data_IF_951434978613
#
_entry.id   IF_951434978613
#
_cell.length_a   1.000
_cell.length_b   1.000
_cell.length_c   1.000
_cell.angle_alpha   90.00
_cell.angle_beta   90.00
_cell.angle_gamma   90.00
#
_symmetry.space_group_name_H-M   'P 1'
#
loop_
_entity.id
_entity.type
_entity.pdbx_description
1 polymer ?
#
# COMPACT_ATOMS: atom_id res chain seq x y z
N UNK A 1 -15.77 -13.40 -7.67
CA UNK A 1 -15.28 -12.58 -8.42
C UNK A 1 -13.91 -13.45 -9.66
N UNK A 2 -13.96 -13.15 -10.61
CA UNK A 2 -12.63 -13.01 -11.43
C UNK A 2 -11.84 -12.66 -11.18
N UNK A 3 -10.85 -12.95 -11.32
CA UNK A 3 -8.94 -12.37 -11.76
C UNK A 3 -8.89 -12.36 -13.10
N UNK A 4 -8.85 -11.11 -13.29
CA UNK A 4 -8.57 -10.91 -14.91
C UNK A 4 -6.44 -10.31 -15.05
N UNK A 5 -6.54 -10.35 -15.73
CA UNK A 5 -4.98 -10.15 -16.33
C UNK A 5 -4.51 -8.76 -17.05
N UNK A 6 -3.63 -7.97 -16.86
CA UNK A 6 -3.40 -6.69 -17.42
C UNK A 6 -2.10 -6.74 -17.98
N UNK A 7 -1.62 -7.13 -19.23
CA UNK A 7 -0.39 -6.87 -19.77
C UNK A 7 0.16 -5.47 -19.53
N UNK A 8 0.91 -5.19 -18.95
CA UNK A 8 1.72 -3.63 -18.39
C UNK A 8 3.35 -3.91 -19.60
N UNK A 9 3.48 -3.20 -20.24
CA UNK A 9 5.15 -3.33 -20.73
C UNK A 9 5.27 -5.17 -21.29
N UNK A 10 6.68 -5.40 -20.45
CA UNK A 10 6.77 -6.83 -20.23
C UNK A 10 6.29 -7.37 -19.00
N UNK A 11 5.41 -6.80 -18.24
CA UNK A 11 4.39 -7.62 -17.15
C UNK A 11 3.27 -7.85 -17.40
N UNK A 12 2.97 -8.99 -16.80
CA UNK A 12 1.23 -9.27 -16.63
C UNK A 12 0.84 -9.10 -15.69
N UNK A 13 0.12 -7.69 -15.03
CA UNK A 13 -0.64 -7.82 -13.54
C UNK A 13 -2.14 -8.58 -13.40
N UNK A 14 -1.91 -9.20 -11.93
CA UNK A 14 -3.06 -9.61 -11.68
C UNK A 14 -4.07 -8.35 -11.03
N UNK A 15 -5.93 -8.79 -11.40
CA UNK A 15 -6.32 -7.42 -10.31
C UNK A 15 -8.18 -7.94 -10.23
N UNK A 16 -8.44 -7.50 -10.01
CA UNK A 16 -10.16 -7.34 -9.90
C UNK A 16 -10.98 -6.13 -9.99
N UNK A 17 -11.76 -5.96 -10.19
CA UNK A 17 -12.77 -4.83 -10.18
C UNK A 17 -13.74 -5.41 -9.53
N UNK A 18 -14.33 -4.12 -8.62
CA UNK A 18 -15.85 -4.08 -8.15
C UNK A 18 -16.26 -3.27 -8.17
N UNK A 19 -17.69 -3.24 -8.13
CA UNK A 19 -18.83 -1.68 -8.43
C UNK A 19 -18.72 -1.77 -10.14
N UNK A 20 -19.71 -0.64 -10.11
CA UNK A 20 -20.12 -0.04 -11.67
C UNK A 20 -18.82 0.75 -11.98
N UNK A 21 -18.68 -0.09 -13.53
CA UNK A 21 -17.15 0.59 -14.35
C UNK A 21 -17.78 1.48 -15.20
N UNK A 22 -19.05 2.41 -14.74
CA UNK A 22 -18.96 4.07 -14.92
C UNK A 22 -18.81 4.92 -13.90
N UNK A 23 -18.52 4.45 -12.53
CA UNK A 23 -18.37 5.24 -11.69
C UNK A 23 -16.95 5.80 -11.61
N UNK A 24 -17.05 6.44 -10.75
CA UNK A 24 -15.09 6.82 -10.71
C UNK A 24 -14.53 6.16 -10.13
N UNK A 25 -13.19 5.95 -10.38
CA UNK A 25 -12.34 4.74 -10.21
C UNK A 25 -11.59 5.03 -9.22
N UNK A 26 -11.47 3.90 -7.85
CA UNK A 26 -10.11 3.69 -7.18
C UNK A 26 -9.27 3.00 -7.04
N UNK A 27 -8.02 3.28 -7.24
CA UNK A 27 -7.18 2.18 -7.43
C UNK A 27 -6.57 1.73 -5.93
N UNK A 28 -6.38 0.18 -5.38
CA UNK A 28 -6.09 -0.08 -4.17
C UNK A 28 -4.92 0.03 -4.64
N UNK A 29 -3.82 0.04 -3.92
CA UNK A 29 -2.16 -0.24 -4.01
C UNK A 29 -1.50 -0.99 -3.18
N UNK A 30 -1.46 -2.38 -2.90
CA UNK A 30 -1.30 -3.15 -1.84
C UNK A 30 0.39 -2.83 -1.30
N UNK A 31 0.49 -3.09 0.28
CA UNK A 31 1.89 -3.35 0.92
C UNK A 31 2.53 -4.49 0.64
N UNK A 32 3.93 -4.13 1.47
CA UNK A 32 5.12 -5.05 1.48
C UNK A 32 4.43 -6.48 0.72
N UNK A 33 4.96 -7.17 0.08
CA UNK A 33 4.46 -8.62 -0.24
C UNK A 33 3.13 -9.25 0.06
N UNK A 34 2.53 -8.43 0.07
CA UNK A 34 0.69 -8.85 0.23
C UNK A 34 0.18 -8.94 -1.42
N UNK A 35 -0.86 -9.57 -0.98
CA UNK A 35 -1.38 -9.99 -2.44
C UNK A 35 -2.93 -8.75 -2.43
N UNK A 36 -3.45 -8.97 -3.68
CA UNK A 36 -4.88 -7.82 -3.58
C UNK A 36 -6.02 -8.53 -2.84
N UNK A 37 -5.87 -9.97 -2.02
CA UNK A 37 -6.77 -10.58 -1.27
C UNK A 37 -6.72 -10.04 0.24
N UNK A 38 -5.64 -8.95 0.45
CA UNK A 38 -5.70 -8.40 1.50
C UNK A 38 -6.46 -7.21 1.82
N UNK A 39 -6.98 -6.47 0.65
CA UNK A 39 -7.75 -5.60 0.15
C UNK A 39 -8.86 -6.68 0.85
N UNK A 40 -9.37 -6.65 1.93
CA UNK A 40 -10.76 -7.46 2.33
C UNK A 40 -11.54 -6.65 1.41
N UNK A 41 -12.88 -8.03 0.90
CA UNK A 41 -13.66 -7.93 -0.21
C UNK A 41 -14.57 -7.01 0.17
N UNK A 42 -15.31 -7.21 1.62
CA UNK A 42 -16.15 -6.31 2.21
C UNK A 42 -15.99 -4.80 2.36
N UNK A 43 -14.20 -4.14 2.47
CA UNK A 43 -13.74 -3.48 2.61
C UNK A 43 -13.99 -2.53 1.31
N UNK A 44 -13.78 -3.19 -0.29
CA UNK A 44 -13.91 -2.87 -1.61
C UNK A 44 -15.51 -2.73 -1.72
N UNK A 45 -16.24 -3.23 -1.28
CA UNK A 45 -18.13 -3.26 -1.66
C UNK A 45 -18.14 -2.04 -1.16
N UNK A 46 -17.74 -1.86 0.26
CA UNK A 46 -18.28 -0.73 1.20
C UNK A 46 -17.72 0.66 0.63
N UNK A 47 -16.80 0.54 -0.47
CA UNK A 47 -16.41 1.78 -1.31
C UNK A 47 -16.96 1.62 -2.43
N UNK A 48 -17.36 0.16 -3.16
CA UNK A 48 -18.44 0.65 -4.44
C UNK A 48 -20.11 0.54 -4.19
N UNK A 49 -20.67 0.38 -2.85
CA UNK A 49 -21.72 0.70 -2.06
C UNK A 49 -21.36 2.40 -2.09
N UNK A 50 -20.60 3.17 -2.60
CA UNK A 50 -21.07 4.80 -2.16
C UNK A 50 -20.12 5.30 -3.11
N UNK A 51 -20.31 4.50 -4.83
CA UNK A 51 -20.50 5.08 -5.87
C UNK A 51 -18.93 5.28 -6.68
N UNK A 52 -18.34 3.59 -6.59
CA UNK A 52 -16.87 3.86 -6.83
C UNK A 52 -16.69 2.52 -7.55
N UNK A 53 -15.85 2.90 -9.12
CA UNK A 53 -15.30 1.10 -9.14
C UNK A 53 -14.22 1.13 -8.67
N UNK A 54 -14.26 0.28 -8.00
CA UNK A 54 -12.62 -0.16 -7.18
C UNK A 54 -11.65 -1.46 -7.90
N UNK A 55 -10.59 -1.02 -8.06
CA UNK A 55 -10.00 -2.11 -8.56
C UNK A 55 -8.88 -2.20 -7.29
N UNK A 56 -8.15 -3.24 -6.93
CA UNK A 56 -7.14 -4.06 -6.71
C UNK A 56 -6.51 -5.09 -7.16
N UNK A 57 -4.97 -5.44 -6.88
CA UNK A 57 -3.97 -5.95 -8.08
C UNK A 57 -2.85 -6.52 -7.32
N UNK A 58 -2.34 -7.20 -8.02
CA UNK A 58 -1.09 -7.64 -7.38
C UNK A 58 0.26 -7.10 -8.01
N UNK A 59 0.90 -6.20 -7.23
CA UNK A 59 2.05 -5.55 -7.40
C UNK A 59 2.80 -6.45 -8.08
N UNK A 60 4.03 -5.86 -8.79
CA UNK A 60 5.18 -7.24 -9.64
C UNK A 60 5.53 -7.71 -7.93
N UNK A 61 5.72 -8.95 -8.29
CA UNK A 61 6.57 -9.87 -7.60
C UNK A 61 5.76 -10.17 -6.57
N UNK A 62 4.61 -9.95 -6.04
CA UNK A 62 3.42 -10.93 -5.50
C UNK A 62 2.29 -11.34 -6.15
N UNK A 63 1.81 -12.02 -5.26
CA UNK A 63 0.18 -12.73 -5.53
C UNK A 63 0.42 -13.30 -6.92
N UNK A 64 0.01 -13.31 -8.18
CA UNK A 64 -0.19 -14.16 -9.27
C UNK A 64 0.37 -13.11 -10.44
N UNK A 65 0.84 -11.80 -10.22
CA UNK A 65 1.74 -10.77 -10.79
C UNK A 65 3.02 -11.56 -11.22
N UNK A 66 3.37 -11.15 -12.58
CA UNK A 66 4.95 -11.19 -13.36
C UNK A 66 5.88 -11.35 -11.78
N UNK A 67 6.71 -12.44 -12.15
CA UNK A 67 7.76 -12.38 -11.00
C UNK A 67 8.93 -12.64 -11.32
N UNK A 68 9.63 -10.94 -10.92
CA UNK A 68 10.87 -10.65 -11.57
C UNK A 68 12.13 -11.28 -12.15
N UNK A 69 12.60 -11.65 -12.57
CA UNK A 69 13.95 -12.44 -12.70
C UNK A 69 15.06 -11.93 -12.55
N UNK A 70 15.85 -11.54 -11.54
CA UNK A 70 16.56 -10.77 -10.86
C UNK A 70 17.12 -11.21 -9.47
N UNK A 71 18.12 -10.95 -8.87
CA UNK A 71 18.75 -11.09 -7.41
C UNK A 71 18.05 -10.63 -6.56
N UNK A 72 18.15 -11.41 -5.49
CA UNK A 72 17.71 -10.48 -4.28
C UNK A 72 18.76 -9.62 -3.46
N UNK A 73 18.32 -8.40 -3.65
CA UNK A 73 19.35 -7.60 -2.79
C UNK A 73 19.76 -7.80 -1.41
N UNK A 74 20.96 -7.77 -0.84
CA UNK A 74 21.55 -7.59 -0.06
C UNK A 74 20.88 -6.06 1.40
N UNK A 75 19.60 -6.95 1.80
CA UNK A 75 19.09 -5.65 2.78
C UNK A 75 18.82 -5.10 3.96
N UNK A 76 20.28 -6.05 4.13
CA UNK A 76 21.54 -6.17 5.81
C UNK A 76 22.14 -4.80 5.59
N UNK A 77 22.90 -4.79 3.94
CA UNK A 77 23.65 -3.87 4.19
C UNK A 77 23.10 -2.70 4.32
N UNK A 78 22.35 -2.30 3.06
CA UNK A 78 21.06 -1.50 3.51
C UNK A 78 21.21 -0.79 4.99
N UNK A 79 20.51 -1.13 5.78
CA UNK A 79 20.05 -1.46 7.28
C UNK A 79 21.13 -1.09 7.49
N UNK A 80 22.79 -1.45 7.33
CA UNK A 80 23.62 -0.41 8.24
C UNK A 80 24.15 0.68 7.17
N UNK A 81 23.29 1.25 6.53
CA UNK A 81 23.79 2.75 5.95
C UNK A 81 24.13 2.38 4.66
N UNK A 82 24.79 1.22 3.70
CA UNK A 82 25.27 1.09 2.68
C UNK A 82 24.20 1.39 1.78
N UNK A 83 24.69 1.74 0.17
CA UNK A 83 23.99 1.90 -1.02
C UNK A 83 23.25 0.64 -1.30
N UNK A 84 21.89 0.06 -1.87
CA UNK A 84 21.59 -0.83 -2.07
C UNK A 84 20.83 -0.93 -3.61
N UNK A 85 21.39 -1.14 -4.57
CA UNK A 85 20.88 -1.74 -5.54
C UNK A 85 19.82 -2.52 -5.61
N UNK A 86 18.64 -2.37 -6.10
CA UNK A 86 17.33 -2.48 -6.45
C UNK A 86 16.81 -2.93 -7.76
N UNK A 87 16.84 -4.31 -8.32
CA UNK A 87 16.49 -4.34 -9.41
C UNK A 87 15.05 -3.49 -10.37
N UNK A 88 14.50 -3.47 -9.29
CA UNK A 88 13.53 -2.13 -9.70
C UNK A 88 13.36 -1.32 -8.39
N UNK A 89 12.41 0.10 -8.78
CA UNK A 89 12.15 1.35 -7.56
C UNK A 89 10.80 1.26 -7.53
N UNK A 90 10.72 2.00 -6.46
CA UNK A 90 8.87 2.55 -6.28
C UNK A 90 8.01 3.21 -7.45
N UNK A 91 9.20 4.36 -8.18
CA UNK A 91 9.05 4.33 -9.52
C UNK A 91 8.12 3.28 -10.27
N UNK A 92 9.25 2.12 -10.53
CA UNK A 92 8.80 1.34 -11.81
C UNK A 92 7.18 0.81 -11.64
N UNK A 93 6.84 0.44 -9.67
CA UNK A 93 5.85 -0.27 -9.16
C UNK A 93 4.86 0.91 -9.20
N UNK A 94 4.96 2.25 -9.58
CA UNK A 94 3.85 3.81 -9.83
C UNK A 94 3.98 2.95 -11.39
N UNK A 95 4.89 3.35 -12.39
CA UNK A 95 4.67 3.06 -13.67
C UNK A 95 4.01 1.79 -14.29
N UNK A 96 3.74 1.10 -12.88
CA UNK A 96 3.02 -0.31 -13.23
C UNK A 96 1.27 0.02 -13.23
N UNK A 97 1.41 0.36 -11.72
CA UNK A 97 0.00 1.32 -11.51
C UNK A 97 -0.73 1.82 -12.52
N UNK A 98 0.10 2.90 -13.19
CA UNK A 98 -0.39 3.69 -14.57
C UNK A 98 -0.49 2.54 -15.42
N UNK A 99 0.57 1.88 -15.95
CA UNK A 99 0.26 0.80 -16.99
C UNK A 99 -1.63 0.11 -17.00
N UNK A 100 -1.20 -0.14 -15.69
CA UNK A 100 -3.12 -1.03 -15.41
C UNK A 100 -3.97 0.23 -15.64
N UNK A 101 -3.93 1.49 -15.48
CA UNK A 101 -5.15 2.43 -15.38
C UNK A 101 -5.16 2.68 -17.37
N UNK A 102 -4.17 2.32 -18.19
CA UNK A 102 -4.04 2.44 -19.24
C UNK A 102 -4.75 1.25 -19.87
N UNK A 103 -4.48 -0.48 -19.87
CA UNK A 103 -4.86 -1.06 -20.21
C UNK A 103 -6.41 -1.01 -20.05
N UNK A 104 -7.12 -0.73 -19.05
CA UNK A 104 -8.29 0.02 -18.08
C UNK A 104 -8.75 0.27 -19.38
N UNK A 105 -8.49 1.46 -19.58
CA UNK A 105 -8.51 2.82 -20.46
C UNK A 105 -9.06 4.07 -19.13
N UNK A 106 -8.76 3.52 -18.15
CA UNK A 106 -8.83 4.53 -16.93
C UNK A 106 -7.91 5.84 -17.33
N UNK A 107 -8.41 7.20 -17.49
CA UNK A 107 -7.45 8.30 -17.71
C UNK A 107 -7.15 9.03 -16.90
N UNK A 108 -8.24 8.74 -15.42
CA UNK A 108 -7.74 9.73 -14.00
C UNK A 108 -8.47 8.46 -13.39
N UNK A 109 -7.39 8.31 -11.80
CA UNK A 109 -8.56 7.50 -10.90
C UNK A 109 -8.17 8.26 -9.14
N UNK A 110 -8.83 8.12 -8.74
CA UNK A 110 -8.49 8.42 -6.86
C UNK A 110 -7.10 7.18 -6.52
N UNK A 111 -6.18 7.40 -6.06
CA UNK A 111 -5.70 6.30 -5.64
C UNK A 111 -4.90 6.36 -3.93
N UNK A 112 -5.72 5.21 -4.05
CA UNK A 112 -5.34 4.87 -1.93
C UNK A 112 -4.27 3.52 -2.40
N UNK A 113 -3.17 4.03 -1.47
CA UNK A 113 -2.48 2.71 -0.84
C UNK A 113 -2.04 2.77 0.60
N UNK A 114 -1.78 1.59 1.19
CA UNK A 114 -0.99 1.20 2.26
C UNK A 114 0.31 0.91 2.74
N UNK A 115 0.87 1.14 3.25
CA UNK A 115 2.09 1.04 3.65
C UNK A 115 3.05 0.92 2.97
N UNK A 116 3.96 0.34 2.12
CA UNK A 116 4.43 0.21 0.36
C UNK A 116 3.58 0.83 -0.08
N UNK A 117 2.26 0.73 -0.55
CA UNK A 117 1.49 1.32 -1.24
C UNK A 117 1.42 2.14 -1.23
N UNK A 118 1.03 2.66 -0.08
CA UNK A 118 1.26 4.01 0.06
C UNK A 118 2.05 5.27 -0.40
N UNK A 119 3.48 4.43 -0.34
CA UNK A 119 4.53 4.76 -1.12
C UNK A 119 4.83 4.98 -2.42
N UNK A 120 3.91 3.94 -3.14
CA UNK A 120 4.07 3.81 -4.09
C UNK A 120 3.22 5.19 -4.66
N UNK A 121 1.66 5.02 -4.45
CA UNK A 121 0.40 6.03 -4.14
C UNK A 121 1.05 7.53 -4.75
N UNK A 122 1.82 8.35 -3.29
CA UNK A 122 2.84 8.83 -3.47
C UNK A 122 3.55 9.31 -4.65
N UNK A 123 3.92 7.93 -4.60
CA UNK A 123 5.37 8.51 -6.28
C UNK A 123 4.53 8.86 -7.40
N UNK A 124 2.97 7.93 -7.81
CA UNK A 124 2.26 8.13 -8.52
C UNK A 124 1.82 9.67 -8.54
N UNK A 125 1.32 10.25 -7.51
CA UNK A 125 0.92 11.54 -7.27
C UNK A 125 2.13 12.58 -7.69
N UNK A 126 3.42 12.24 -7.42
CA UNK A 126 4.64 12.97 -7.93
C UNK A 126 4.79 13.20 -9.43
N UNK A 127 4.76 12.05 -9.73
CA UNK A 127 5.19 11.73 -11.26
C UNK A 127 4.24 12.10 -12.26
N UNK A 128 2.74 11.85 -11.74
CA UNK A 128 1.78 12.05 -12.89
C UNK A 128 0.42 12.94 -11.97
N UNK A 129 0.67 13.93 -11.33
CA UNK A 129 -0.36 14.70 -10.71
C UNK A 129 -1.55 14.83 -11.55
N UNK A 130 -1.51 14.91 -12.54
CA UNK A 130 -2.88 14.55 -13.87
C UNK A 130 -3.88 13.93 -13.76
N UNK A 131 -3.28 12.59 -13.28
CA UNK A 131 -3.23 11.12 -13.27
C UNK A 131 -4.21 11.14 -12.09
N UNK A 132 -3.86 11.71 -11.07
CA UNK A 132 -4.22 11.72 -9.88
C UNK A 132 -5.52 12.27 -9.39
N UNK A 133 -6.88 11.77 -8.80
CA UNK A 133 -7.55 12.93 -8.77
C UNK A 133 -7.92 12.85 -7.73
N UNK A 134 -7.27 12.34 -6.82
CA UNK A 134 -6.93 11.96 -5.02
C UNK A 134 -5.87 10.94 -4.63
N UNK A 135 -5.37 11.25 -3.17
CA UNK A 135 -4.58 10.50 -2.70
C UNK A 135 -4.73 10.43 -1.67
N UNK A 136 -4.97 8.58 -1.31
CA UNK A 136 -5.15 8.25 -0.19
C UNK A 136 -3.73 7.88 0.36
N UNK A 137 -2.89 8.14 1.43
CA UNK A 137 -1.89 7.63 2.03
C UNK A 137 -1.81 6.99 3.31
N UNK A 138 -2.39 5.49 3.64
CA UNK A 138 -2.82 4.70 4.71
C UNK A 138 -1.33 4.01 5.42
N UNK A 139 -1.15 4.38 6.57
CA UNK A 139 0.26 3.61 7.10
C UNK A 139 1.33 3.97 6.57
N UNK A 140 1.60 5.02 5.94
CA UNK A 140 3.12 5.39 4.89
C UNK A 140 3.90 6.08 5.38
N UNK A 141 5.06 6.44 4.97
CA UNK A 141 5.61 7.04 5.48
C UNK A 141 6.44 8.23 3.75
N UNK A 142 7.31 9.39 4.10
CA UNK A 142 7.20 10.37 3.09
C UNK A 142 9.02 9.09 2.57
N UNK A 143 9.51 8.13 3.32
CA UNK A 143 10.80 7.34 3.15
C UNK A 143 11.83 8.59 3.67
N UNK A 144 11.84 9.64 4.10
CA UNK A 144 12.94 10.31 5.16
C UNK A 144 13.06 9.41 6.28
N UNK A 145 14.13 8.61 6.36
CA UNK A 145 14.32 7.68 7.64
C UNK A 145 15.03 8.75 9.21
N UNK A 146 15.35 10.20 8.53
CA UNK A 146 15.14 10.77 10.02
C UNK A 146 14.36 10.95 10.76
N UNK A 147 12.67 10.76 9.98
CA UNK A 147 11.90 11.11 10.41
C UNK A 147 11.33 9.75 11.76
N UNK A 148 11.58 8.58 10.95
CA UNK A 148 11.51 7.13 12.16
C UNK A 148 11.78 5.99 10.93
N UNK A 149 11.89 5.01 12.03
CA UNK A 149 12.18 3.87 11.72
C UNK A 149 11.41 3.03 12.83
N UNK A 150 11.17 1.61 12.27
CA UNK A 150 10.38 0.37 12.73
C UNK A 150 10.88 0.44 14.16
N UNK A 151 10.39 -0.38 15.61
CA UNK A 151 10.80 -0.58 16.35
C UNK A 151 11.71 -1.87 16.32
N UNK A 152 13.01 -1.55 17.23
CA UNK A 152 13.52 -2.62 17.04
C UNK A 152 13.34 -3.96 16.75
N UNK A 153 12.19 -4.29 18.01
CA UNK A 153 11.49 -6.03 18.05
C UNK A 153 10.76 -6.27 16.31
N UNK A 154 10.01 -5.37 15.85
CA UNK A 154 9.82 -5.55 14.64
C UNK A 154 10.21 -5.45 13.15
N UNK A 155 11.65 -4.89 13.63
CA UNK A 155 12.55 -5.01 12.57
C UNK A 155 13.30 -6.04 12.46
N UNK A 156 13.52 -6.94 13.67
CA UNK A 156 13.98 -8.47 14.05
C UNK A 156 13.42 -9.30 13.37
N UNK A 157 11.76 -9.70 13.30
CA UNK A 157 10.69 -10.07 12.60
C UNK A 157 10.63 -9.96 10.67
N UNK A 158 10.83 -8.38 10.12
CA UNK A 158 10.85 -7.94 9.00
C UNK A 158 12.01 -8.31 8.11
N UNK A 159 13.01 -8.88 8.74
CA UNK A 159 14.11 -9.34 8.41
C UNK A 159 14.39 -10.91 8.20
N UNK A 160 13.30 -11.77 8.70
CA UNK A 160 13.51 -13.31 9.11
C UNK A 160 12.51 -13.66 7.57
N UNK A 161 13.56 -14.55 6.99
CA UNK A 161 12.59 -15.26 5.47
C UNK A 161 11.30 -15.80 6.17
N UNK A 162 10.47 -15.53 5.52
CA UNK A 162 9.17 -16.56 5.74
C UNK A 162 9.67 -17.67 5.39
N UNK A 163 8.78 -18.49 6.44
CA UNK A 163 9.12 -19.88 6.31
C UNK A 163 8.24 -20.98 5.15
N UNK A 164 9.14 -21.96 4.18
CA UNK A 164 8.72 -22.41 3.27
C UNK A 164 7.56 -23.67 3.36
N UNK A 165 7.25 -24.00 4.90
CA UNK A 165 6.37 -24.73 4.63
C UNK A 165 4.96 -24.11 5.70
N UNK A 166 3.93 -24.62 4.73
CA UNK A 166 2.54 -23.98 4.31
C UNK A 166 2.17 -23.73 6.17
N UNK A 167 2.11 -24.52 6.99
CA UNK A 167 1.25 -24.57 7.83
C UNK A 167 2.41 -23.41 9.54
N UNK A 168 3.64 -23.59 9.26
CA UNK A 168 5.06 -22.87 9.65
C UNK A 168 4.85 -21.15 8.68
N UNK A 169 4.28 -21.29 8.13
CA UNK A 169 4.21 -19.88 7.04
C UNK A 169 2.54 -18.99 7.68
N UNK A 170 1.91 -19.87 7.84
CA UNK A 170 0.24 -19.28 8.41
C UNK A 170 0.36 -19.02 10.19
N UNK A 171 1.67 -19.93 11.14
CA UNK A 171 1.84 -19.32 12.30
C UNK A 171 2.88 -18.25 12.26
N UNK A 172 3.87 -18.19 11.55
CA UNK A 172 4.62 -16.74 11.13
C UNK A 172 3.56 -15.54 11.10
N UNK A 173 2.84 -15.86 9.80
CA UNK A 173 2.19 -14.99 9.38
C UNK A 173 1.27 -13.86 10.48
N UNK A 174 0.39 -14.81 11.22
CA UNK A 174 -0.58 -14.23 12.66
C UNK A 174 0.72 -13.86 13.60
N UNK A 175 1.60 -14.37 13.56
CA UNK A 175 2.29 -13.43 14.45
C UNK A 175 2.85 -12.91 14.31
N UNK A 176 2.93 -11.94 12.73
CA UNK A 176 3.75 -10.58 12.26
C UNK A 176 2.91 -10.18 12.76
N UNK A 177 0.94 -10.08 12.60
CA UNK A 177 0.01 -9.44 12.50
C UNK A 177 -0.46 -9.01 14.19
N UNK A 178 0.22 -9.98 15.29
CA UNK A 178 -0.61 -9.87 16.50
C UNK A 178 1.02 -8.88 17.07
N UNK A 179 1.97 -8.61 16.34
CA UNK A 179 3.12 -8.07 17.09
C UNK A 179 2.91 -6.06 15.75
N UNK A 180 2.17 -6.49 14.82
CA UNK A 180 2.25 -4.98 14.20
C UNK A 180 0.92 -4.65 14.45
N UNK A 181 -0.48 -5.13 14.57
CA UNK A 181 -1.45 -4.83 14.41
C UNK A 181 -1.69 -4.25 16.11
N UNK A 182 -3.59 -3.79 15.37
CA UNK A 182 -3.96 -2.59 16.24
C UNK A 182 -4.38 -3.35 17.74
N UNK A 183 -3.21 -2.38 19.36
CA UNK A 183 -3.87 -2.92 20.35
C UNK A 183 -4.69 -2.82 20.84
N UNK A 184 -6.00 -2.17 20.43
CA UNK A 184 -7.13 -1.90 20.97
C UNK A 184 -8.45 -2.14 20.21
N UNK A 185 -7.85 -2.58 18.92
CA UNK A 185 -9.09 -3.41 18.17
C UNK A 185 -8.27 -4.90 18.21
N UNK A 186 -9.24 -6.25 18.70
CA UNK A 186 -8.37 -7.43 18.59
C UNK A 186 -8.39 -8.16 16.83
N UNK A 187 -7.20 -9.02 16.66
CA UNK A 187 -6.89 -9.40 16.14
C UNK A 187 -7.89 -10.71 15.96
N UNK A 188 -8.81 -10.92 14.93
CA UNK A 188 -9.43 -11.98 14.66
C UNK A 188 -8.75 -12.99 14.18
N UNK A 189 -8.15 -13.30 14.64
CA UNK A 189 -7.07 -14.69 14.40
C UNK A 189 -7.54 -16.22 13.54
N UNK A 190 -9.38 -16.50 13.49
CA UNK A 190 -9.25 -17.49 12.40
C UNK A 190 -9.37 -16.85 11.18
N UNK A 191 -9.60 -15.88 11.24
CA UNK A 191 -9.55 -15.39 9.77
C UNK A 191 -8.63 -14.72 9.13
N UNK A 192 -7.85 -14.35 10.16
CA UNK A 192 -5.84 -14.41 9.50
C UNK A 192 -5.53 -15.53 9.74
N UNK A 193 -5.63 -16.68 10.36
CA UNK A 193 -5.33 -18.00 9.63
C UNK A 193 -5.76 -18.13 7.82
N UNK A 194 -6.81 -18.10 7.92
CA UNK A 194 -7.65 -18.26 6.41
C UNK A 194 -6.83 -17.29 5.25
N UNK A 195 -7.09 -16.21 5.65
CA UNK A 195 -6.17 -15.37 4.99
C UNK A 195 -4.34 -15.88 4.82
N UNK A 196 -3.73 -16.47 5.47
CA UNK A 196 -2.69 -16.41 5.33
C UNK A 196 -2.34 -18.03 4.92
N UNK A 197 -3.66 -18.63 4.82
CA UNK A 197 -3.60 -20.00 4.12
C UNK A 197 -3.93 -19.96 2.64
N UNK A 198 -4.80 -18.67 2.37
CA UNK A 198 -4.96 -18.46 1.43
C UNK A 198 -4.02 -17.76 0.07
N UNK A 199 -3.17 -17.04 0.91
CA UNK A 199 -2.24 -16.17 0.67
C UNK A 199 -1.18 -17.29 0.43
N UNK A 200 -0.60 -18.26 0.95
CA UNK A 200 0.51 -18.90 0.61
C UNK A 200 0.05 -20.37 -0.72
N UNK A 201 -1.43 -20.55 -0.48
CA UNK A 201 -1.80 -21.79 -1.43
C UNK A 201 -1.87 -20.82 -3.07
N UNK A 202 -2.19 -19.31 -2.91
CA UNK A 202 -1.91 -18.32 -4.40
C UNK A 202 -0.93 -18.35 -4.78
N UNK A 203 0.35 -18.17 -4.01
CA UNK A 203 1.53 -17.52 -4.13
C UNK A 203 1.94 -17.23 -2.75
N UNK A 204 3.52 -18.46 -3.24
CA UNK A 204 4.01 -17.55 -2.07
C UNK A 204 5.76 -17.81 -2.72
N UNK A 205 6.32 -16.79 -2.39
CA UNK A 205 7.29 -15.75 -3.13
C UNK A 205 7.86 -15.08 -2.15
N UNK A 206 8.74 -15.38 -1.48
CA UNK A 206 9.23 -14.89 -0.65
C UNK A 206 10.78 -13.61 -1.38
N UNK A 207 11.25 -14.29 -2.45
CA UNK A 207 12.36 -13.34 -2.95
C UNK A 207 11.70 -11.97 -3.15
N UNK A 208 10.31 -12.40 -3.93
CA UNK A 208 9.83 -10.80 -4.88
C UNK A 208 9.66 -9.93 -3.25
N UNK A 209 9.19 -10.22 -1.94
CA UNK A 209 9.29 -9.78 -0.95
C UNK A 209 10.11 -8.66 -0.58
N UNK A 210 11.35 -9.44 -0.56
CA UNK A 210 13.05 -9.34 -0.29
C UNK A 210 13.41 -7.95 -1.91
N UNK A 211 12.31 -8.38 -2.76
CA UNK A 211 12.89 -7.23 -4.11
C UNK A 211 12.23 -5.99 -3.67
N UNK A 212 11.13 -5.70 -3.38
CA UNK A 212 10.12 -5.04 -3.23
C UNK A 212 10.67 -4.32 -1.73
N UNK A 213 11.32 -4.90 -0.84
CA UNK A 213 11.91 -4.36 0.21
C UNK A 213 13.18 -3.88 -0.37
N UNK A 214 13.60 -4.19 -1.50
CA UNK A 214 14.69 -3.26 -1.68
C UNK A 214 14.41 -1.96 -2.58
N UNK A 215 13.49 -2.03 -3.27
CA UNK A 215 12.96 -1.08 -3.84
C UNK A 215 12.42 -0.08 -2.87
N UNK A 216 11.69 -0.39 -2.07
CA UNK A 216 11.47 0.80 -0.34
C UNK A 216 13.03 1.27 0.07
N UNK A 217 14.05 0.70 -0.02
CA UNK A 217 15.16 0.98 0.61
C UNK A 217 15.86 1.84 -0.61
N UNK A 218 16.28 1.60 -1.92
CA UNK A 218 16.67 2.27 -2.81
C UNK A 218 15.93 3.40 -2.91
N UNK A 219 14.70 3.48 -3.28
CA UNK A 219 13.92 4.80 -3.97
C UNK A 219 14.06 5.93 -3.13
N UNK A 220 14.45 5.92 -1.69
CA UNK A 220 14.62 7.18 -1.03
C UNK A 220 13.54 8.05 -0.61
N UNK A 221 13.78 9.50 -0.28
CA UNK A 221 12.41 10.41 0.24
C UNK A 221 12.03 10.92 -0.74
N UNK A 222 10.75 11.11 -0.84
CA UNK A 222 9.46 11.75 -1.69
C UNK A 222 9.52 13.16 -0.93
N UNK A 223 10.03 13.88 0.32
CA UNK A 223 9.77 14.70 1.05
C UNK A 223 9.46 15.87 0.11
N UNK A 224 10.71 15.76 -0.77
CA UNK A 224 10.84 17.23 -1.84
C UNK A 224 9.29 17.12 -2.92
N UNK A 225 9.39 16.23 -3.61
CA UNK A 225 7.77 15.92 -4.85
C UNK A 225 6.61 16.15 -3.66
N UNK A 226 6.64 15.68 -2.59
CA UNK A 226 5.38 15.57 -1.60
C UNK A 226 4.99 17.13 -1.53
N UNK A 227 6.18 18.08 -1.07
CA UNK A 227 5.33 19.61 -0.73
C UNK A 227 5.45 20.36 -2.03
N UNK A 228 5.06 19.62 -3.75
CA UNK A 228 4.65 20.42 -4.30
C UNK A 228 3.88 19.38 -5.21
N UNK A 229 3.11 18.55 -4.15
CA UNK A 229 1.82 18.75 -4.69
C UNK A 229 0.48 19.63 -4.29
N UNK A 230 -0.32 19.17 -5.48
CA UNK A 230 -1.44 20.37 -5.20
C UNK A 230 -2.68 19.13 -5.29
N UNK A 231 -2.54 18.23 -5.03
CA UNK A 231 -3.54 16.63 -5.44
C UNK A 231 -4.42 16.39 -4.15
N UNK A 232 -5.82 16.53 -4.19
CA UNK A 232 -6.45 16.36 -2.65
C UNK A 232 -5.93 15.19 -1.90
N UNK A 233 -5.45 15.15 -0.63
CA UNK A 233 -4.64 14.17 -0.07
C UNK A 233 -5.31 14.00 1.41
N UNK A 234 -5.88 12.65 1.68
CA UNK A 234 -5.90 12.19 3.07
C UNK A 234 -4.63 11.34 3.57
N UNK A 235 -4.10 11.61 5.11
CA UNK A 235 -3.18 10.37 5.04
C UNK A 235 -4.06 10.19 6.40
N UNK A 236 -4.41 8.89 6.43
CA UNK A 236 -4.99 7.92 7.75
C UNK A 236 -3.48 6.77 8.52
N UNK A 237 -3.04 7.49 9.56
CA UNK A 237 -2.57 6.58 10.20
C UNK A 237 -3.10 6.45 11.82
N UNK A 238 -2.23 5.09 11.98
CA UNK A 238 -2.47 4.62 13.66
C UNK A 238 -1.70 5.34 14.80
N UNK A 239 -2.18 5.67 15.71
CA UNK A 239 -0.92 6.57 16.61
C UNK A 239 -0.08 5.14 17.26
N UNK A 240 -0.85 3.98 16.96
CA UNK A 240 -0.21 3.05 17.90
C UNK A 240 0.95 1.89 16.83
N UNK A 241 0.84 2.31 15.31
CA UNK A 241 1.79 1.80 14.78
C UNK A 241 3.03 1.41 15.23
N UNK A 242 3.40 0.28 15.20
CA UNK A 242 4.88 -0.10 15.52
C UNK A 242 5.88 -0.02 14.78
N UNK A 243 5.53 -0.49 13.12
CA UNK A 243 6.35 -0.60 12.24
C UNK A 243 6.82 0.48 11.85
N UNK A 244 5.03 1.35 11.31
CA UNK A 244 5.45 2.66 10.46
C UNK A 244 5.14 3.62 11.50
N UNK A 245 6.10 4.29 12.55
CA UNK A 245 5.75 5.11 13.69
C UNK A 245 4.52 6.06 13.16
N UNK A 246 3.77 6.61 13.80
CA UNK A 246 2.69 7.33 13.61
C UNK A 246 3.60 8.73 13.25
N UNK A 247 4.29 9.48 13.88
CA UNK A 247 5.59 10.57 13.31
C UNK A 247 5.54 10.72 11.95
N UNK A 248 5.37 10.11 10.91
CA UNK A 248 6.32 9.60 9.68
C UNK A 248 4.70 9.68 8.92
N UNK A 249 3.59 9.31 9.27
CA UNK A 249 2.00 10.00 8.81
C UNK A 249 2.09 11.34 9.12
N UNK A 250 2.47 12.21 10.37
CA UNK A 250 2.55 13.29 10.12
C UNK A 250 3.26 14.08 9.96
N UNK A 251 4.41 13.20 9.48
CA UNK A 251 5.63 14.12 8.71
C UNK A 251 4.68 13.97 6.90
N UNK A 252 4.08 13.35 6.85
CA UNK A 252 3.50 13.31 5.42
C UNK A 252 2.09 13.85 5.42
N UNK A 253 1.36 13.90 5.87
CA UNK A 253 0.46 15.17 6.00
C UNK A 253 1.15 16.81 6.38
N UNK A 254 2.58 16.45 7.12
CA UNK A 254 2.94 18.12 6.92
C UNK A 254 4.29 18.59 5.88
N UNK A 255 3.81 17.13 5.48
CA UNK A 255 4.69 17.76 3.57
C UNK A 255 4.11 18.29 2.56
N UNK A 256 2.64 17.61 2.82
CA UNK A 256 1.28 18.07 1.36
C UNK A 256 1.14 18.76 1.89
N UNK A 257 1.14 20.22 1.09
CA UNK A 257 0.01 21.06 1.10
C UNK A 257 -1.66 20.68 0.96
N UNK A 258 -2.00 21.20 1.69
CA UNK A 258 -3.59 21.42 2.31
C UNK A 258 -4.29 19.21 2.76
N UNK A 259 -3.04 18.63 2.74
CA UNK A 259 -3.30 17.29 3.50
C UNK A 259 -4.15 17.20 4.56
N UNK A 260 -5.01 16.11 5.19
CA UNK A 260 -5.87 16.10 6.09
C UNK A 260 -5.11 15.20 6.56
N UNK A 261 -5.14 14.87 7.93
CA UNK A 261 -4.46 13.80 8.96
C UNK A 261 -5.63 13.35 10.01
N UNK A 262 -5.98 12.32 9.39
CA UNK A 262 -6.72 11.52 10.29
C UNK A 262 -5.83 10.18 11.29
N UNK A 263 -5.65 10.46 12.64
CA UNK A 263 -4.95 9.89 13.14
C UNK A 263 -5.80 9.21 14.41
N UNK A 264 -5.53 8.25 14.17
CA UNK A 264 -6.16 6.92 14.71
C UNK A 264 -5.99 6.32 16.04
N UNK A 265 -6.35 6.49 17.27
CA UNK A 265 -6.04 5.97 18.39
C UNK A 265 -6.29 4.68 18.41
N UNK A 266 -5.29 3.93 19.00
CA UNK A 266 -5.62 2.10 19.23
C UNK A 266 -5.06 1.64 17.64
N UNK A 267 -5.05 2.18 16.97
CA UNK A 267 -4.87 1.34 15.85
C UNK A 267 -3.21 1.12 15.27
N UNK A 268 -2.80 0.21 15.07
CA UNK A 268 -1.56 -0.36 14.78
C UNK A 268 -1.54 0.02 13.27
N UNK A 269 -0.81 -1.55 12.64
CA UNK A 269 -0.09 -1.36 11.16
C UNK A 269 -1.35 -2.58 10.77
N UNK A 270 -1.86 -2.37 10.59
CA UNK A 270 -3.55 -3.43 10.12
C UNK A 270 -4.49 -2.30 9.95
N UNK A 271 -5.56 -2.53 9.08
CA UNK A 271 -6.74 -2.48 8.80
C UNK A 271 -8.41 -2.69 9.99
N UNK A 272 -8.30 -2.38 11.17
CA UNK A 272 -9.12 -3.66 11.83
C UNK A 272 -10.95 -3.35 11.34
N UNK A 273 -11.53 -4.03 10.97
CA UNK A 273 -12.91 -4.28 10.34
C UNK A 273 -14.00 -2.86 10.85
N UNK A 274 -13.70 -2.65 12.41
CA UNK A 274 -14.48 -1.53 13.02
C UNK A 274 -14.05 -0.26 12.53
N UNK A 275 -12.59 -0.20 11.81
CA UNK A 275 -12.51 1.41 11.47
C UNK A 275 -12.55 1.16 10.05
N UNK A 276 -13.23 0.20 9.16
CA UNK A 276 -13.34 0.62 7.87
C UNK A 276 -14.16 1.78 7.74
N UNK A 277 -15.66 1.69 8.00
CA UNK A 277 -16.54 2.92 8.02
C UNK A 277 -15.75 4.24 8.11
N UNK A 278 -14.72 4.36 9.56
CA UNK A 278 -14.16 6.00 9.00
C UNK A 278 -13.18 6.36 8.23
N UNK A 279 -12.71 4.80 7.92
CA UNK A 279 -10.98 4.86 6.67
C UNK A 279 -12.29 5.40 5.76
N UNK A 280 -13.00 4.58 4.95
CA UNK A 280 -14.25 4.86 4.23
C UNK A 280 -14.69 6.23 3.95
N UNK A 281 -15.05 6.72 5.20
CA UNK A 281 -15.55 8.05 4.92
C UNK A 281 -14.45 8.93 4.81
N UNK A 282 -13.34 9.03 5.42
CA UNK A 282 -11.95 9.98 5.26
C UNK A 282 -11.82 9.85 3.57
N UNK A 283 -11.87 8.12 3.12
CA UNK A 283 -11.60 8.37 1.51
C UNK A 283 -12.32 8.92 0.50
N UNK A 284 -13.76 8.70 1.04
CA UNK A 284 -14.68 9.40 -0.09
C UNK A 284 -14.46 10.97 0.16
N UNK A 285 -14.29 11.68 1.47
CA UNK A 285 -14.53 13.26 1.47
C UNK A 285 -13.21 13.50 1.09
N UNK A 286 -12.31 12.75 1.04
CA UNK A 286 -11.51 13.31 0.27
C UNK A 286 -11.34 13.30 -1.33
N UNK A 287 -12.15 12.39 -1.82
CA UNK A 287 -12.78 12.34 -3.36
C UNK A 287 -13.03 13.47 -3.17
N UNK A 288 -14.13 13.78 -2.96
CA UNK A 288 -15.21 14.60 -3.39
C UNK A 288 -14.67 16.23 -3.47
N UNK A 289 -13.57 16.29 -2.61
CA UNK A 289 -12.20 17.64 -2.75
C UNK A 289 -11.65 17.55 -4.13
N UNK A 290 -12.05 16.44 -4.79
CA UNK A 290 -10.80 16.45 -6.09
C UNK A 290 -12.50 16.59 -7.50
N UNK A 291 -13.59 17.24 -6.87
CA UNK A 291 -14.52 17.56 -7.53
C UNK A 291 -14.90 18.78 -7.84
N UNK A 292 -14.25 19.14 -6.49
CA UNK A 292 -14.63 21.10 -6.56
C UNK A 292 -13.06 21.80 -6.81
N UNK A 293 -13.50 22.40 -7.98
CA UNK A 293 -12.79 23.16 -8.74
C UNK A 293 -11.50 24.21 -7.20
N UNK A 294 -10.43 23.99 -7.32
CA UNK A 294 -9.79 25.06 -6.23
C UNK A 294 -10.35 26.13 -6.89
N UNK A 295 -10.58 27.28 -6.41
CA UNK A 295 -10.55 28.74 -6.44
C UNK A 295 -9.56 29.29 -6.65
N UNK A 296 -9.83 29.51 -8.09
CA UNK A 296 -7.97 30.21 -8.96
C UNK A 296 -7.29 31.21 -7.85
N UNK A 297 -6.17 31.02 -7.66
CA UNK A 297 -5.37 31.79 -6.98
C UNK A 297 -4.54 32.61 -8.16
#
# INVERSE_FOLDING_TARGET
MTEDRANVGELELVYETIGDPADPTVLLVMGLGMQLIHWDLEFCEGLAERGFQVIRFDNRDAGLSTKIDAPVPNVMKAAAGFPIKAPYLLEDMANDSFGLLDHLGIERAHVTGVSMGGMIAQTMAIARPERVLSLGSMLSTTGDRRVGAPKLRVWSVLMRRAPRQRDLYIEYFVRVFRMIGSPRYPLDEERMCELAAETYDRCHHPAGTARQLGAILASGSRTAGLRRLDVPTVVVHGKDDPLVPFRTGVATARAIPGAELVAIPGMGHDLPRELWPQITDALVANSERAATPSPAS
#
